data_IF_345867739847
#
_entry.id   IF_345867739847
#
_cell.length_a   1.000
_cell.length_b   1.000
_cell.length_c   1.000
_cell.angle_alpha   90.00
_cell.angle_beta   90.00
_cell.angle_gamma   90.00
#
_symmetry.space_group_name_H-M   'P 1'
#
loop_
_entity.id
_entity.type
_entity.pdbx_description
1 polymer ?
#
# COMPACT_ATOMS: atom_id res chain seq x y z
N UNK A 1 -13.74 17.36 5.66
CA UNK A 1 -12.70 16.00 6.03
C UNK A 1 -11.89 16.65 5.87
N UNK A 2 -10.43 16.03 6.82
CA UNK A 2 -9.64 16.71 7.33
C UNK A 2 -8.20 16.86 5.97
N UNK A 3 -7.83 17.67 5.63
CA UNK A 3 -7.11 17.93 4.25
C UNK A 3 -5.54 16.89 4.15
N UNK A 4 -5.29 16.52 5.57
CA UNK A 4 -4.70 15.21 6.19
C UNK A 4 -4.82 14.27 5.45
N UNK A 5 -6.46 13.73 5.09
CA UNK A 5 -6.46 12.31 4.75
C UNK A 5 -6.54 12.20 3.18
N UNK A 6 -7.13 13.53 2.45
CA UNK A 6 -7.23 13.91 0.99
C UNK A 6 -6.27 13.35 0.31
N UNK A 7 -4.78 13.95 0.59
CA UNK A 7 -3.71 13.85 0.41
C UNK A 7 -2.65 12.41 0.41
N UNK A 8 -3.42 11.52 1.43
CA UNK A 8 -3.56 10.28 1.61
C UNK A 8 -3.98 9.49 0.85
N UNK A 9 -5.18 9.63 0.89
CA UNK A 9 -6.46 9.05 -0.14
C UNK A 9 -5.80 9.01 -1.58
N UNK A 10 -5.15 10.00 -2.28
CA UNK A 10 -4.72 10.51 -3.01
C UNK A 10 -3.86 9.35 -3.86
N UNK A 11 -3.06 9.16 -2.93
CA UNK A 11 -1.59 8.11 -3.04
C UNK A 11 -2.41 6.69 -2.87
N UNK A 12 -2.87 6.56 -2.09
CA UNK A 12 -3.21 5.29 -1.86
C UNK A 12 -4.35 5.02 -2.89
N UNK A 13 -5.08 5.67 -3.19
CA UNK A 13 -5.95 5.10 -4.53
C UNK A 13 -5.35 4.53 -5.59
N UNK A 14 -4.10 5.02 -5.90
CA UNK A 14 -3.17 4.50 -7.05
C UNK A 14 -2.64 3.39 -6.79
N UNK A 15 -1.75 3.26 -5.22
CA UNK A 15 -0.96 2.06 -4.97
C UNK A 15 -2.21 1.06 -4.77
N UNK A 16 -3.65 0.89 -3.60
CA UNK A 16 -4.06 -0.22 -3.65
C UNK A 16 -4.44 -0.71 -4.60
N UNK A 17 -5.08 -0.30 -5.64
CA UNK A 17 -5.72 -1.32 -6.96
C UNK A 17 -4.49 -1.94 -7.78
N UNK A 18 -3.16 -1.27 -7.51
CA UNK A 18 -1.62 -2.07 -8.56
C UNK A 18 -1.20 -2.65 -7.37
N UNK A 19 -1.68 -2.90 -6.23
CA UNK A 19 -1.36 -3.92 -5.27
C UNK A 19 -2.46 -5.31 -5.71
N UNK A 20 -3.76 -4.85 -5.55
CA UNK A 20 -4.59 -6.14 -5.66
C UNK A 20 -4.70 -6.62 -7.46
N UNK A 21 -4.25 -6.04 -8.84
CA UNK A 21 -4.59 -6.11 -9.59
C UNK A 21 -2.76 -7.14 -9.85
N UNK A 22 -2.08 -7.15 -9.01
CA UNK A 22 -0.40 -7.80 -8.90
C UNK A 22 -0.65 -8.96 -8.56
N UNK A 23 -1.28 -8.80 -6.95
CA UNK A 23 -1.01 -9.97 -6.09
C UNK A 23 -2.38 -10.53 -6.34
N UNK A 24 -3.54 -9.80 -6.03
CA UNK A 24 -4.67 -10.47 -5.93
C UNK A 24 -5.28 -11.40 -7.07
N UNK A 25 -5.61 -10.07 -8.25
CA UNK A 25 -6.09 -10.59 -9.31
C UNK A 25 -5.79 -11.98 -10.17
N UNK A 26 -4.38 -12.13 -10.25
CA UNK A 26 -4.00 -13.06 -10.78
C UNK A 26 -3.60 -14.32 -9.99
N UNK A 27 -3.43 -14.34 -8.71
CA UNK A 27 -3.80 -15.54 -7.93
C UNK A 27 -5.32 -15.84 -7.89
N UNK A 28 -6.43 -15.22 -7.90
CA UNK A 28 -7.95 -15.09 -7.91
C UNK A 28 -8.22 -16.11 -9.54
N UNK A 29 -7.52 -15.64 -10.28
CA UNK A 29 -7.84 -16.24 -11.82
C UNK A 29 -6.67 -17.52 -11.96
N UNK A 30 -5.78 -17.43 -10.57
CA UNK A 30 -5.17 -18.83 -10.89
C UNK A 30 -5.56 -19.91 -10.02
N UNK A 31 -6.43 -19.81 -9.20
CA UNK A 31 -7.07 -20.73 -8.05
C UNK A 31 -8.79 -20.89 -8.64
N UNK A 32 -9.15 -19.68 -9.87
CA UNK A 32 -10.72 -20.50 -10.80
C UNK A 32 -10.21 -21.55 -12.03
N UNK A 33 -9.07 -20.89 -12.37
CA UNK A 33 -9.05 -21.33 -13.84
C UNK A 33 -7.74 -22.26 -14.25
N UNK A 34 -7.07 -22.60 -13.06
CA UNK A 34 -5.58 -23.48 -13.36
C UNK A 34 -6.39 -24.70 -12.75
N UNK A 35 -6.47 -25.90 -13.80
CA UNK A 35 -6.09 -27.47 -13.50
C UNK A 35 -5.21 -27.73 -12.56
N UNK A 36 -3.95 -26.82 -12.46
CA UNK A 36 -2.83 -27.46 -11.43
C UNK A 36 -3.11 -27.28 -9.93
N UNK A 37 -3.08 -28.01 -9.11
CA UNK A 37 -2.98 -28.14 -7.63
C UNK A 37 -1.25 -27.59 -7.10
N UNK A 38 -1.02 -26.03 -7.52
CA UNK A 38 0.15 -25.97 -7.23
C UNK A 38 0.37 -25.96 -5.20
N UNK A 39 0.75 -27.24 -4.48
CA UNK A 39 0.71 -26.57 -3.43
C UNK A 39 0.85 -25.72 -2.48
N UNK A 40 0.45 -24.90 -2.09
CA UNK A 40 1.26 -23.48 -0.62
C UNK A 40 1.55 -22.20 -1.97
N UNK A 41 0.97 -22.13 -2.78
CA UNK A 41 1.04 -20.93 -4.17
C UNK A 41 0.29 -19.99 -3.39
N UNK A 42 -0.31 -20.06 -2.34
CA UNK A 42 -1.01 -18.35 -1.54
C UNK A 42 -0.28 -17.90 -0.86
N UNK A 43 0.71 -18.63 0.35
CA UNK A 43 1.75 -18.20 1.09
C UNK A 43 2.78 -18.13 -0.23
N UNK A 44 3.42 -18.30 -0.88
CA UNK A 44 3.83 -17.60 -1.85
C UNK A 44 3.94 -16.34 -2.58
N UNK A 45 2.84 -16.00 -2.64
CA UNK A 45 2.42 -14.92 -3.29
C UNK A 45 2.00 -13.96 -1.80
N UNK A 46 2.01 -14.12 -0.71
CA UNK A 46 1.63 -13.84 0.50
C UNK A 46 3.27 -13.35 1.20
N UNK A 47 4.63 -14.18 1.35
CA UNK A 47 5.42 -13.84 1.21
C UNK A 47 6.10 -13.14 0.02
N UNK A 48 5.86 -13.14 -1.11
CA UNK A 48 6.00 -12.28 -2.43
C UNK A 48 5.38 -10.53 -1.97
N UNK A 49 4.04 -10.56 -1.47
CA UNK A 49 3.78 -9.40 -1.19
C UNK A 49 4.43 -8.36 -0.19
N UNK A 50 4.74 -9.22 1.30
CA UNK A 50 5.68 -8.58 1.85
C UNK A 50 7.14 -8.05 1.69
N UNK A 51 7.81 -9.02 0.82
CA UNK A 51 8.79 -8.97 0.11
C UNK A 51 9.02 -7.76 -0.80
N UNK A 52 7.69 -7.51 -1.40
CA UNK A 52 7.34 -6.49 -2.54
C UNK A 52 7.59 -4.90 -1.73
N UNK A 53 6.66 -4.78 -0.15
CA UNK A 53 7.39 -4.08 0.41
C UNK A 53 8.83 -3.34 0.44
N UNK A 54 10.12 -4.54 0.65
CA UNK A 54 11.51 -4.25 0.85
C UNK A 54 11.99 -3.84 -0.28
N UNK A 55 11.32 -4.41 -1.33
CA UNK A 55 12.43 -4.23 -2.93
C UNK A 55 11.79 -2.75 -3.57
N UNK A 56 10.41 -2.61 -3.38
CA UNK A 56 10.05 -1.60 -3.81
C UNK A 56 9.84 -0.24 -3.16
N UNK A 57 10.26 -0.02 -1.97
CA UNK A 57 10.27 0.82 -0.86
C UNK A 57 11.34 1.44 -1.33
N UNK A 58 11.80 2.24 -1.69
CA UNK A 58 12.74 3.14 -1.51
C UNK A 58 12.13 4.00 -0.81
N UNK A 59 12.10 4.48 0.42
CA UNK A 59 11.64 5.27 1.38
C UNK A 59 12.12 6.47 1.15
N UNK A 60 13.57 7.00 0.77
CA UNK A 60 14.32 8.26 0.72
C UNK A 60 13.38 8.73 -0.76
N UNK A 61 13.33 7.82 -1.71
CA UNK A 61 12.64 8.64 -3.40
C UNK A 61 10.85 8.74 -2.77
N UNK A 62 10.61 8.04 -2.25
CA UNK A 62 9.30 8.51 -2.01
C UNK A 62 8.97 9.13 -1.10
N UNK A 63 9.65 10.07 -0.05
CA UNK A 63 9.66 11.14 0.89
C UNK A 63 9.93 12.12 0.07
N UNK A 64 10.93 12.03 -0.83
CA UNK A 64 11.28 13.33 -1.76
C UNK A 64 10.19 13.48 -2.61
N UNK A 65 9.47 13.02 -3.20
CA UNK A 65 8.22 12.91 -4.16
C UNK A 65 7.22 13.47 -3.42
N UNK A 66 7.16 12.98 -2.02
CA UNK A 66 5.73 13.45 -1.10
C UNK A 66 5.68 14.85 -0.75
N UNK A 67 7.44 15.09 -0.37
CA UNK A 67 7.69 16.42 0.21
C UNK A 67 6.92 17.51 0.13
N UNK A 68 7.25 17.87 -1.25
CA UNK A 68 6.31 18.91 -2.16
C UNK A 68 5.22 19.23 -1.48
N UNK A 69 4.65 18.19 -1.74
CA UNK A 69 2.80 18.00 -1.62
C UNK A 69 2.82 17.66 -0.30
N UNK A 70 3.22 17.62 0.51
CA UNK A 70 3.02 17.81 1.86
C UNK A 70 3.21 19.28 2.78
N UNK A 71 4.60 19.55 1.94
CA UNK A 71 4.76 21.21 2.42
C UNK A 71 3.89 22.05 1.87
N UNK A 72 3.31 22.19 0.90
CA UNK A 72 2.01 22.96 0.36
C UNK A 72 0.81 22.34 1.27
N UNK A 73 0.55 21.65 1.32
CA UNK A 73 -0.25 21.39 2.27
C UNK A 73 -0.49 21.84 3.97
N UNK A 74 0.55 21.35 4.59
CA UNK A 74 1.16 22.15 5.72
C UNK A 74 1.01 23.36 5.80
N UNK A 75 1.86 24.26 4.63
CA UNK A 75 1.35 25.74 4.37
C UNK A 75 0.15 26.46 4.36
N UNK A 76 -0.58 25.51 3.40
CA UNK A 76 -2.02 26.02 3.76
C UNK A 76 -2.78 25.65 4.84
N UNK A 77 -2.26 24.77 5.43
CA UNK A 77 -3.33 24.41 6.76
C UNK A 77 -2.72 25.41 8.46
N UNK A 78 -1.27 25.83 7.76
CA UNK A 78 -0.34 26.56 9.02
C UNK A 78 -0.92 27.98 9.23
N UNK A 79 -0.83 28.24 7.23
CA UNK A 79 -0.58 30.09 7.24
C UNK A 79 0.57 30.42 7.13
N UNK A 80 1.36 29.93 7.25
CA UNK A 80 3.00 29.97 8.06
C UNK A 80 3.86 29.07 6.95
N UNK A 81 5.30 29.32 7.40
CA UNK A 81 6.11 28.02 6.46
C UNK A 81 6.10 26.79 7.58
N UNK A 82 5.99 26.04 7.33
CA UNK A 82 6.52 24.52 8.35
C UNK A 82 8.07 24.51 8.53
N UNK A 83 8.22 24.07 9.29
CA UNK A 83 9.66 23.68 9.88
C UNK A 83 9.86 22.28 9.30
N UNK A 84 11.27 21.95 9.43
CA UNK A 84 11.60 20.56 8.68
C UNK A 84 11.06 19.55 9.30
N UNK A 85 11.05 19.81 10.72
CA UNK A 85 10.14 18.40 11.92
C UNK A 85 8.57 18.12 11.34
N UNK A 86 7.75 18.99 11.25
CA UNK A 86 6.67 18.97 10.87
C UNK A 86 6.28 18.37 9.66
N UNK A 87 7.07 18.91 8.39
CA UNK A 87 6.94 18.09 7.44
C UNK A 87 7.64 16.64 7.37
N UNK A 88 8.47 16.22 7.84
CA UNK A 88 9.07 14.77 8.40
C UNK A 88 8.20 14.35 8.74
N UNK A 89 7.41 14.38 10.09
CA UNK A 89 6.45 14.10 10.84
C UNK A 89 5.11 13.62 10.17
N UNK A 90 4.90 14.66 9.45
CA UNK A 90 3.82 14.14 8.22
C UNK A 90 3.79 13.64 7.21
N UNK A 91 5.22 13.21 6.38
CA UNK A 91 5.35 12.34 5.54
C UNK A 91 5.77 11.55 6.18
N UNK A 92 6.18 10.73 7.19
CA UNK A 92 6.24 9.71 7.95
C UNK A 92 5.17 9.05 8.06
N UNK A 93 3.79 9.80 8.59
CA UNK A 93 2.26 9.15 8.75
C UNK A 93 2.19 8.78 7.34
N UNK A 94 2.43 9.48 6.21
CA UNK A 94 1.68 8.78 4.79
C UNK A 94 2.45 7.99 4.57
N UNK A 95 3.83 7.54 5.10
CA UNK A 95 4.55 6.24 4.57
C UNK A 95 3.62 4.93 5.56
N UNK A 96 3.68 5.32 6.67
CA UNK A 96 2.85 4.07 7.69
C UNK A 96 1.88 3.94 6.99
N UNK A 97 0.79 4.89 6.62
CA UNK A 97 -0.72 4.10 6.37
C UNK A 97 -0.14 3.79 5.06
N UNK A 98 0.55 3.46 3.69
CA UNK A 98 1.23 2.33 2.89
C UNK A 98 1.29 0.96 3.52
N UNK A 99 1.32 0.79 4.31
CA UNK A 99 1.77 -0.66 5.26
C UNK A 99 -0.16 -0.82 5.57
N UNK A 100 -1.29 -0.02 5.40
CA UNK A 100 -2.33 -0.40 5.88
C UNK A 100 -2.91 -0.96 4.30
N UNK A 101 -2.47 -0.52 3.30
CA UNK A 101 -2.77 -1.09 2.03
C UNK A 101 -2.37 -2.65 1.78
N UNK A 102 -0.98 -2.55 1.95
CA UNK A 102 -0.41 -4.04 2.46
C UNK A 102 -1.18 -5.04 3.40
N UNK A 103 -2.18 -4.70 4.22
CA UNK A 103 -2.34 -5.49 5.17
C UNK A 103 -3.68 -5.50 4.61
N UNK A 104 -4.22 -4.90 3.64
CA UNK A 104 -6.01 -4.99 3.20
C UNK A 104 -5.76 -6.11 2.03
N UNK A 105 -4.19 -6.14 1.96
CA UNK A 105 -4.30 -6.76 -0.05
C UNK A 105 -4.40 -8.01 0.78
N UNK A 106 -3.42 -8.39 1.79
CA UNK A 106 -3.11 -9.60 2.95
C UNK A 106 -4.24 -10.14 2.97
N UNK A 107 -5.10 -9.69 3.23
CA UNK A 107 -6.59 -9.83 4.01
C UNK A 107 -7.39 -10.41 3.22
N UNK A 108 -7.21 -9.87 1.60
CA UNK A 108 -7.86 -10.09 0.32
C UNK A 108 -7.09 -11.31 -0.08
N UNK A 109 -5.96 -11.58 0.10
CA UNK A 109 -5.61 -13.28 -0.36
C UNK A 109 -6.00 -14.45 0.72
N UNK A 110 -6.06 -13.90 2.20
CA UNK A 110 -6.95 -14.77 3.52
C UNK A 110 -7.93 -15.23 2.89
N UNK A 111 -8.86 -14.21 2.22
CA UNK A 111 -9.93 -14.14 1.94
C UNK A 111 -10.31 -15.39 0.78
N UNK A 112 -9.63 -15.09 -0.38
CA UNK A 112 -9.32 -16.02 -1.01
C UNK A 112 -9.29 -17.07 -1.02
N UNK A 113 -7.97 -17.50 0.27
CA UNK A 113 -7.73 -19.00 0.70
C UNK A 113 -8.97 -19.32 1.10
N UNK A 114 -9.79 -18.75 2.09
CA UNK A 114 -11.12 -19.39 2.67
C UNK A 114 -11.64 -19.57 2.00
N UNK A 115 -12.18 -18.99 0.97
CA UNK A 115 -13.60 -19.01 -0.29
C UNK A 115 -13.08 -19.99 -1.22
N UNK A 116 -11.70 -20.58 -1.49
CA UNK A 116 -11.38 -21.61 -2.39
C UNK A 116 -11.01 -22.69 -1.16
N UNK A 117 -10.90 -22.59 -0.22
CA UNK A 117 -10.82 -23.77 0.90
C UNK A 117 -9.02 -24.57 0.58
N UNK A 118 -8.67 -23.36 0.25
CA UNK A 118 -7.19 -23.85 -0.38
C UNK A 118 -6.22 -23.50 1.37
N UNK A 119 -5.75 -24.13 1.65
CA UNK A 119 -4.76 -23.61 3.15
C UNK A 119 -3.71 -24.56 2.85
#
# INVERSE_FOLDING_TARGET
MNKAITLYIKHQKTYLPVLLVIFVLPLGLFLEFSTYVLPKVQYVVLAALFASQYVFYREKDFLKKIEKDVTNSLRKELARVPSMKEIHARSMRVVHYRGVSIVITALCILALMLIYQEF
#
